data_IF_290898023676
#
_entry.id   IF_290898023676
#
_cell.length_a   1.000
_cell.length_b   1.000
_cell.length_c   1.000
_cell.angle_alpha   90.00
_cell.angle_beta   90.00
_cell.angle_gamma   90.00
#
_symmetry.space_group_name_H-M   'P 1'
#
loop_
_entity.id
_entity.type
_entity.pdbx_description
1 polymer ?
#
# COMPACT_ATOMS: atom_id res chain seq x y z
N UNK A 1 0.83 -7.55 -21.61
CA UNK A 1 0.40 -7.59 -20.00
C UNK A 1 1.87 -7.82 -19.62
N UNK A 2 1.95 -6.05 -19.14
CA UNK A 2 3.52 -5.66 -18.60
C UNK A 2 3.72 -6.67 -17.08
N UNK A 3 4.70 -7.10 -16.59
CA UNK A 3 4.98 -7.65 -15.70
C UNK A 3 4.63 -7.13 -14.38
N UNK A 4 3.48 -7.18 -14.12
CA UNK A 4 2.71 -6.46 -12.46
C UNK A 4 3.74 -7.33 -11.66
N UNK A 5 4.02 -6.22 -10.77
CA UNK A 5 4.72 -7.16 -9.65
C UNK A 5 4.19 -7.31 -8.51
N UNK A 6 4.08 -8.27 -8.08
CA UNK A 6 3.15 -8.89 -7.17
C UNK A 6 3.60 -9.99 -6.04
N UNK A 7 3.36 -10.19 -4.84
CA UNK A 7 3.64 -11.03 -3.61
C UNK A 7 3.12 -12.34 -3.40
N UNK A 8 1.45 -12.10 -3.57
CA UNK A 8 0.48 -13.77 -3.70
C UNK A 8 0.08 -13.32 -5.01
N UNK A 9 -0.34 -14.28 -5.76
CA UNK A 9 -1.29 -14.07 -6.87
C UNK A 9 -2.74 -14.45 -6.25
N UNK A 10 -3.20 -14.44 -5.53
CA UNK A 10 -4.38 -14.62 -5.07
C UNK A 10 -5.19 -12.93 -4.32
N UNK A 11 -3.91 -12.02 -4.07
CA UNK A 11 -4.47 -10.74 -3.68
C UNK A 11 -4.20 -10.40 -5.17
N UNK A 12 -3.37 -10.58 -6.25
CA UNK A 12 -3.31 -9.93 -7.78
C UNK A 12 -4.95 -10.21 -7.98
N UNK A 13 -5.28 -11.48 -8.18
CA UNK A 13 -6.30 -11.68 -8.67
C UNK A 13 -7.95 -11.17 -7.72
N UNK A 14 -7.47 -10.95 -6.64
CA UNK A 14 -8.57 -10.00 -5.63
C UNK A 14 -8.84 -9.01 -6.12
N UNK A 15 -7.75 -7.85 -6.22
CA UNK A 15 -7.50 -6.93 -7.38
C UNK A 15 -8.18 -6.74 -8.26
N UNK A 16 -7.96 -7.54 -9.29
CA UNK A 16 -7.72 -7.76 -10.61
C UNK A 16 -9.82 -8.03 -10.91
N UNK A 17 -10.07 -8.33 -10.09
CA UNK A 17 -12.06 -8.61 -10.23
C UNK A 17 -12.56 -7.31 -9.71
N UNK A 18 -11.25 -6.22 -9.18
CA UNK A 18 -12.51 -4.90 -9.01
C UNK A 18 -12.02 -3.88 -9.09
N UNK A 19 -11.17 -4.08 -10.26
CA UNK A 19 -10.85 -3.17 -11.78
C UNK A 19 -11.78 -2.67 -12.41
N UNK A 20 -11.66 -0.96 -12.58
CA UNK A 20 -12.86 -0.58 -13.05
C UNK A 20 -12.05 -0.08 -15.11
N UNK A 21 -12.66 0.15 -15.63
CA UNK A 21 -12.51 0.22 -17.29
C UNK A 21 -11.83 0.92 -17.40
N UNK A 22 -10.03 0.40 -17.89
CA UNK A 22 -8.82 1.21 -18.22
C UNK A 22 -8.24 1.20 -17.12
N UNK A 23 -8.89 0.97 -15.85
CA UNK A 23 -7.87 0.58 -14.47
C UNK A 23 -6.09 0.18 -14.84
N UNK A 24 -5.50 -0.14 -14.45
CA UNK A 24 -4.28 -0.72 -14.35
C UNK A 24 -3.69 -1.47 -13.18
N UNK A 25 -3.23 -2.05 -13.10
CA UNK A 25 -2.46 -2.45 -11.61
C UNK A 25 -0.91 -2.35 -12.07
N UNK A 26 -0.37 -1.77 -10.96
CA UNK A 26 1.06 -1.20 -10.86
C UNK A 26 2.17 -2.28 -10.00
N UNK A 27 1.38 -2.68 -9.19
CA UNK A 27 1.84 -3.53 -7.94
C UNK A 27 0.53 -3.92 -7.31
N UNK A 28 1.13 -5.32 -6.23
CA UNK A 28 0.28 -5.55 -5.19
C UNK A 28 1.31 -6.37 -4.28
N UNK A 29 1.44 -5.74 -3.14
CA UNK A 29 1.98 -6.18 -1.90
C UNK A 29 1.63 -6.90 -0.52
N UNK A 30 2.21 -8.30 0.32
CA UNK A 30 1.40 -8.46 1.15
C UNK A 30 1.87 -7.58 2.31
N UNK A 31 0.95 -7.20 2.88
CA UNK A 31 1.47 -6.85 4.41
C UNK A 31 1.35 -7.60 5.50
N UNK A 32 2.25 -7.31 6.03
CA UNK A 32 2.50 -8.03 7.65
C UNK A 32 2.07 -7.39 8.80
N UNK A 33 1.95 -7.59 9.70
CA UNK A 33 1.17 -6.77 10.96
C UNK A 33 -0.14 -7.91 11.26
N UNK A 34 -0.66 -7.45 12.54
CA UNK A 34 -2.00 -7.77 12.64
C UNK A 34 -2.82 -6.69 11.98
N UNK A 35 -3.52 -7.25 11.37
CA UNK A 35 -4.81 -6.52 10.68
C UNK A 35 -4.86 -5.63 9.37
N UNK A 36 -3.12 -6.02 9.00
CA UNK A 36 -3.11 -5.69 7.63
C UNK A 36 -3.39 -6.84 7.05
N UNK A 37 -4.19 -6.35 5.29
CA UNK A 37 -3.86 -7.39 4.22
C UNK A 37 -3.04 -7.57 3.21
N UNK A 38 -3.23 -6.62 2.56
CA UNK A 38 -2.11 -6.32 1.10
C UNK A 38 -2.49 -4.32 0.90
N UNK A 39 -1.27 -4.21 0.21
CA UNK A 39 -1.47 -2.94 -0.72
C UNK A 39 -1.47 -2.88 -1.93
N UNK A 40 -2.36 -2.59 -2.92
CA UNK A 40 -2.46 -2.83 -4.16
C UNK A 40 -2.22 -1.04 -4.69
N UNK A 41 -1.76 -0.91 -5.79
CA UNK A 41 -1.35 0.18 -6.87
C UNK A 41 -2.04 0.28 -7.80
N UNK A 42 -2.74 0.78 -8.49
CA UNK A 42 -3.11 0.86 -9.96
C UNK A 42 -2.76 2.71 -10.45
N UNK A 43 -3.33 2.70 -11.68
CA UNK A 43 -2.87 3.76 -12.14
C UNK A 43 -4.12 4.93 -12.11
N UNK A 44 -4.97 4.43 -10.87
CA UNK A 44 -6.19 5.27 -10.43
C UNK A 44 -6.50 5.78 -9.01
N UNK A 45 -5.90 4.64 -7.72
CA UNK A 45 -6.12 4.52 -6.35
C UNK A 45 -5.16 3.80 -5.67
N UNK A 46 -4.51 4.14 -4.43
CA UNK A 46 -4.44 3.19 -3.68
C UNK A 46 -5.15 2.00 -3.32
N UNK A 47 -4.97 0.51 -3.08
CA UNK A 47 -5.81 -0.28 -2.73
C UNK A 47 -5.34 -0.78 -1.21
N UNK A 48 -6.23 -0.64 -0.08
CA UNK A 48 -5.88 -1.28 1.23
C UNK A 48 -7.03 -2.36 1.82
N UNK A 49 -6.02 -3.64 1.96
CA UNK A 49 -7.30 -4.33 2.34
C UNK A 49 -6.71 -4.49 4.31
N UNK A 50 -8.16 -3.98 4.90
CA UNK A 50 -8.08 -3.90 6.25
C UNK A 50 -9.58 -4.97 6.80
N UNK A 51 -8.38 -5.77 8.16
CA UNK A 51 -8.84 -7.06 8.81
C UNK A 51 -9.24 -6.91 10.21
N UNK A 52 -9.09 -5.59 10.63
CA UNK A 52 -8.95 -5.32 12.04
C UNK A 52 -10.98 -4.71 12.43
N UNK A 53 -11.69 -5.02 11.43
CA UNK A 53 -13.03 -5.07 11.43
C UNK A 53 -14.06 -5.76 12.14
N UNK A 54 -14.30 -5.34 13.10
CA UNK A 54 -15.12 -6.45 14.03
C UNK A 54 -16.31 -7.40 13.41
N UNK A 55 -15.62 -8.47 13.90
CA UNK A 55 -16.81 -9.82 13.28
C UNK A 55 -16.32 -10.58 12.31
N UNK A 56 -14.76 -11.07 12.51
CA UNK A 56 -14.31 -11.21 11.09
C UNK A 56 -14.10 -10.33 9.48
N UNK A 57 -14.83 -9.45 9.89
CA UNK A 57 -14.57 -8.43 8.38
C UNK A 57 -13.40 -8.09 7.82
N UNK A 58 -13.66 -7.93 6.65
CA UNK A 58 -12.63 -7.62 5.86
C UNK A 58 -13.38 -6.30 4.99
N UNK A 59 -12.15 -5.24 5.58
CA UNK A 59 -12.45 -3.93 4.18
C UNK A 59 -11.49 -4.43 2.93
N UNK A 60 -11.92 -4.09 1.94
CA UNK A 60 -10.78 -3.71 0.86
C UNK A 60 -10.89 -2.07 0.29
N UNK A 61 -10.38 -1.18 0.85
CA UNK A 61 -10.74 0.53 0.81
C UNK A 61 -9.79 1.37 -0.29
N UNK A 62 -10.53 1.49 -1.42
CA UNK A 62 -10.09 2.73 -2.48
C UNK A 62 -9.67 4.02 -2.39
N UNK A 63 -8.69 4.33 -2.04
CA UNK A 63 -8.01 5.67 -2.03
C UNK A 63 -7.42 6.15 -3.13
N UNK A 64 -8.05 6.67 -3.68
CA UNK A 64 -7.37 7.91 -4.82
C UNK A 64 -6.80 8.69 -4.71
N UNK A 65 -5.49 8.81 -5.63
CA UNK A 65 -4.52 9.81 -5.07
C UNK A 65 -4.96 11.06 -5.02
N UNK A 66 -5.62 11.72 -5.95
CA UNK A 66 -6.27 13.07 -5.70
C UNK A 66 -6.67 12.94 -4.26
N UNK A 67 -7.06 12.21 -3.41
CA UNK A 67 -7.33 12.42 -1.82
C UNK A 67 -6.31 12.40 -0.77
N UNK A 68 -5.45 11.69 -1.06
CA UNK A 68 -3.36 11.54 -0.23
C UNK A 68 -3.08 13.09 -0.22
N UNK A 69 -3.06 12.93 0.99
CA UNK A 69 -2.27 14.52 1.41
C UNK A 69 -0.84 14.29 1.46
N UNK A 70 -0.13 13.34 2.27
CA UNK A 70 1.05 12.84 2.10
C UNK A 70 1.29 11.28 2.09
N UNK A 71 2.58 11.03 1.87
CA UNK A 71 2.93 9.47 1.92
C UNK A 71 4.33 9.88 2.71
N UNK A 72 4.82 8.91 3.71
CA UNK A 72 5.74 8.45 4.21
C UNK A 72 6.26 7.34 4.18
N UNK A 73 7.31 7.14 4.49
CA UNK A 73 8.44 6.13 4.92
C UNK A 73 8.65 6.02 6.32
N UNK A 74 8.38 5.09 7.03
CA UNK A 74 7.91 4.77 8.21
C UNK A 74 9.14 3.71 9.12
N UNK A 75 9.94 4.38 10.15
CA UNK A 75 11.02 3.88 10.15
C UNK A 75 11.20 3.65 11.76
N UNK A 76 11.71 1.96 12.20
CA UNK A 76 11.86 2.20 13.85
C UNK A 76 13.22 2.98 14.37
N UNK A 77 13.04 4.13 15.02
CA UNK A 77 14.13 4.48 15.89
C UNK A 77 15.03 3.39 16.19
N UNK A 78 16.62 3.54 15.50
CA UNK A 78 18.14 3.74 16.06
C UNK A 78 17.90 4.41 16.55
N UNK A 79 17.71 4.04 17.87
CA UNK A 79 18.78 4.31 19.38
C UNK A 79 19.90 3.80 18.82
N UNK A 80 20.97 3.93 17.90
CA UNK A 80 22.65 3.46 17.76
C UNK A 80 23.24 3.53 16.29
N UNK A 81 22.94 4.95 15.95
CA UNK A 81 23.43 5.28 14.56
C UNK A 81 23.42 3.67 12.91
N UNK A 82 22.23 2.95 13.32
CA UNK A 82 22.41 1.99 12.19
C UNK A 82 21.52 2.41 10.98
N UNK A 83 21.19 2.28 9.66
CA UNK A 83 20.72 3.23 9.04
C UNK A 83 19.49 2.33 8.50
N UNK A 84 18.17 3.19 8.51
CA UNK A 84 16.90 2.75 8.56
C UNK A 84 16.51 2.11 7.35
N UNK A 85 16.75 0.50 7.59
CA UNK A 85 15.88 -0.63 6.64
C UNK A 85 14.13 -0.38 6.87
N UNK A 86 13.40 0.51 6.87
CA UNK A 86 12.10 0.31 7.42
C UNK A 86 11.11 -0.31 5.95
N UNK A 87 10.28 -1.52 6.72
CA UNK A 87 9.84 -2.14 5.71
C UNK A 87 8.15 -1.12 5.76
N UNK A 88 8.34 -0.34 6.39
CA UNK A 88 6.62 0.63 6.38
C UNK A 88 6.40 2.17 6.16
N UNK A 89 5.64 1.91 5.46
CA UNK A 89 4.94 3.35 5.05
C UNK A 89 3.51 3.79 5.59
N UNK A 90 3.40 5.25 5.78
CA UNK A 90 2.20 6.11 6.51
C UNK A 90 1.60 6.48 5.03
N UNK A 91 -0.10 6.68 5.00
CA UNK A 91 -0.72 7.15 3.87
C UNK A 91 -1.34 8.16 4.56
N UNK A 92 -1.31 9.28 4.57
CA UNK A 92 -2.20 10.16 4.79
C UNK A 92 -3.72 10.48 4.01
N UNK A 93 -4.67 10.42 4.57
CA UNK A 93 -6.13 10.91 3.69
C UNK A 93 -7.03 11.54 4.82
N UNK A 94 -7.15 12.74 4.73
CA UNK A 94 -7.84 13.41 5.24
C UNK A 94 -7.27 13.50 6.81
N UNK A 95 -8.20 12.75 8.19
CA UNK A 95 -7.52 12.68 9.45
C UNK A 95 -7.64 11.40 9.54
N UNK A 96 -7.34 10.67 8.58
CA UNK A 96 -6.68 9.22 8.64
C UNK A 96 -5.49 8.97 8.33
N UNK A 97 -4.53 7.92 9.17
CA UNK A 97 -3.45 7.50 8.63
C UNK A 97 -3.45 5.88 8.12
N UNK A 98 -2.81 5.50 6.73
CA UNK A 98 -3.37 4.00 6.68
C UNK A 98 -1.48 4.07 6.87
N UNK A 99 -1.13 2.65 7.90
CA UNK A 99 0.39 2.46 7.95
C UNK A 99 0.03 0.87 7.24
N UNK A 100 1.40 0.67 7.00
CA UNK A 100 1.19 -0.88 6.14
C UNK A 100 2.98 -1.30 5.81
N UNK A 101 2.86 -2.11 6.93
CA UNK A 101 4.45 -2.73 6.69
C UNK A 101 4.47 -3.94 5.66
N UNK A 102 5.86 -3.71 5.08
CA UNK A 102 6.02 -5.36 4.34
C UNK A 102 7.19 -6.17 4.65
N UNK A 103 7.44 -7.05 4.31
CA UNK A 103 8.30 -7.36 3.95
C UNK A 103 9.63 -7.27 2.91
N UNK A 104 10.67 -6.46 3.40
CA UNK A 104 11.00 -5.77 2.51
C UNK A 104 11.23 -4.49 2.64
N UNK A 105 12.32 -3.42 2.64
CA UNK A 105 12.35 -1.84 2.21
C UNK A 105 12.26 -1.47 0.98
N UNK A 106 12.70 -2.31 -0.08
CA UNK A 106 12.51 -2.20 -1.34
C UNK A 106 10.85 -1.99 -1.88
N UNK A 107 9.79 -2.59 -0.80
CA UNK A 107 8.59 -2.00 -1.28
C UNK A 107 8.17 -1.30 -0.48
N UNK A 108 8.57 -0.98 0.51
CA UNK A 108 8.04 0.51 0.90
C UNK A 108 8.18 1.56 -0.33
N UNK A 109 9.64 1.34 -0.35
CA UNK A 109 10.64 2.74 -1.20
C UNK A 109 9.36 2.68 -2.47
N UNK A 110 9.58 1.26 -3.44
CA UNK A 110 8.54 1.71 -4.46
C UNK A 110 7.56 1.91 -4.30
N UNK A 111 6.41 1.68 -3.46
CA UNK A 111 5.26 2.05 -2.68
C UNK A 111 5.32 3.82 -2.68
N UNK A 112 6.06 4.33 -1.87
CA UNK A 112 6.38 5.34 -1.38
C UNK A 112 6.23 6.02 -3.09
N UNK A 113 7.35 5.71 -3.68
CA UNK A 113 7.38 6.67 -5.05
C UNK A 113 6.31 6.29 -5.99
N UNK A 114 6.22 5.50 -6.08
CA UNK A 114 3.93 5.26 -7.14
C UNK A 114 3.45 6.56 -6.51
N UNK A 115 3.12 6.59 -4.90
CA UNK A 115 1.92 7.02 -4.52
C UNK A 115 2.71 8.81 -4.85
N UNK A 116 4.32 8.71 -4.72
CA UNK A 116 4.57 10.37 -4.65
C UNK A 116 4.61 10.69 -5.76
N UNK A 117 4.55 9.99 -7.24
CA UNK A 117 4.52 10.18 -8.33
C UNK A 117 3.03 10.96 -8.87
N UNK A 118 2.14 10.23 -8.12
CA UNK A 118 0.68 10.28 -8.73
C UNK A 118 0.38 11.56 -7.50
N UNK A 119 0.31 12.22 -6.56
CA UNK A 119 0.18 13.40 -5.97
C UNK A 119 0.74 14.53 -6.13
N UNK A 120 2.03 14.29 -6.65
CA UNK A 120 2.67 15.15 -6.92
C UNK A 120 2.45 15.90 -8.30
N UNK A 121 2.16 15.50 -9.46
CA UNK A 121 1.39 15.53 -10.46
C UNK A 121 0.45 16.62 -10.75
#
# INVERSE_FOLDING_TARGET
>A
MENVTYDRREQLDQIASGLLQGEQIIAVYDAIGAGTGFLGLTNRRVIVQDKSFIGKKVAITSIPYSRISAVSVVSNKSWAGGFFSSGAIAIHVGTHTYEVEFRGDHKSHHVHNVILHYISA
#
